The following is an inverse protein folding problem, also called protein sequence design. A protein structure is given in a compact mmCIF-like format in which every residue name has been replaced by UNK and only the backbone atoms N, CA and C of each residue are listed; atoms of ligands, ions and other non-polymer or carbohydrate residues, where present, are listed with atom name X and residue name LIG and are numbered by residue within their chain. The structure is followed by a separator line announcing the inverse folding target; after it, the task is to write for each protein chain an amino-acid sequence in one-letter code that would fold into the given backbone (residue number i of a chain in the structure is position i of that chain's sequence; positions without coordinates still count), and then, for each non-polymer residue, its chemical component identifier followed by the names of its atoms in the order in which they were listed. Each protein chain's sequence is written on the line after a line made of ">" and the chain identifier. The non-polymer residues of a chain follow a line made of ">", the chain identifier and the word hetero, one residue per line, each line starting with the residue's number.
data_IF_932432128416
#
_entry.id   IF_932432128416
#
_cell.length_a   1.000
_cell.length_b   1.000
_cell.length_c   1.000
_cell.angle_alpha   90.00
_cell.angle_beta   90.00
_cell.angle_gamma   90.00
#
_symmetry.space_group_name_H-M   'P 1'
#
loop_
_entity.id
_entity.type
_entity.pdbx_description
1 polymer ?
#
# COMPACT_ATOMS: atom_id res chain seq x y z
N UNK A 1 -2.10 12.89 -13.11
CA UNK A 1 -1.90 11.64 -11.89
C UNK A 1 -1.97 11.94 -10.81
N UNK A 2 -2.68 10.81 -10.03
CA UNK A 2 -3.48 11.25 -8.60
C UNK A 2 -3.04 10.23 -7.95
N UNK A 3 -2.27 10.23 -6.55
CA UNK A 3 -2.27 9.16 -5.50
C UNK A 3 -3.50 9.39 -4.55
N UNK A 4 -4.05 8.48 -4.37
CA UNK A 4 -5.33 8.33 -3.15
C UNK A 4 -4.69 7.18 -2.23
N UNK A 5 -4.46 7.27 -0.82
CA UNK A 5 -4.33 6.63 0.36
C UNK A 5 -5.24 6.45 1.15
N UNK A 6 -5.65 5.06 0.56
CA UNK A 6 -7.03 4.58 1.67
C UNK A 6 -6.86 4.96 2.86
N UNK A 7 -5.85 4.43 4.06
CA UNK A 7 -5.54 4.26 5.27
C UNK A 7 -4.94 5.03 5.82
N UNK A 8 -5.65 6.40 5.46
CA UNK A 8 -4.74 7.75 5.76
C UNK A 8 -5.42 8.58 7.04
N UNK A 9 -6.37 8.09 7.65
CA UNK A 9 -7.31 8.33 8.67
C UNK A 9 -6.41 8.90 9.75
N UNK A 10 -7.03 10.12 10.27
CA UNK A 10 -6.21 10.51 11.98
C UNK A 10 -6.68 9.71 12.80
N UNK A 11 -6.51 8.85 13.56
CA UNK A 11 -6.49 8.59 14.91
C UNK A 11 -5.76 9.45 15.91
N UNK A 12 -6.73 9.69 16.82
CA UNK A 12 -6.62 10.65 18.46
C UNK A 12 -6.18 9.83 19.45
N UNK A 13 -5.56 10.25 20.57
CA UNK A 13 -5.38 9.47 21.28
C UNK A 13 -6.86 8.68 22.50
N UNK A 14 -6.74 7.76 23.55
CA UNK A 14 -5.80 6.94 23.84
C UNK A 14 -5.44 5.83 22.34
N UNK A 15 -4.68 5.76 22.59
CA UNK A 15 -3.46 4.18 21.55
C UNK A 15 -3.53 2.66 22.15
N UNK A 16 -3.70 2.00 20.94
CA UNK A 16 -3.56 0.41 21.89
C UNK A 16 -1.69 0.78 21.78
N UNK A 17 -1.02 -0.13 22.92
CA UNK A 17 0.14 -0.72 23.52
C UNK A 17 1.25 -1.10 21.79
N UNK A 18 0.38 -1.50 20.86
CA UNK A 18 1.03 -1.98 19.96
C UNK A 18 1.38 0.10 18.87
N UNK A 19 0.37 0.35 18.83
CA UNK A 19 0.25 1.55 18.27
C UNK A 19 1.46 2.62 18.89
N UNK A 20 1.50 2.55 20.09
CA UNK A 20 2.47 3.85 20.74
C UNK A 20 3.98 2.77 20.73
N UNK A 21 4.36 1.62 20.56
CA UNK A 21 5.39 1.23 20.42
C UNK A 21 5.79 1.07 18.74
N UNK A 22 4.91 1.33 17.58
CA UNK A 22 5.04 1.62 15.97
C UNK A 22 5.59 3.14 16.54
N UNK A 23 4.45 3.86 16.97
CA UNK A 23 5.46 5.68 16.97
C UNK A 23 6.17 6.01 17.46
N UNK A 24 6.99 4.72 18.70
CA UNK A 24 8.14 4.81 18.79
C UNK A 24 9.34 4.75 18.25
N UNK A 25 8.97 3.44 17.65
CA UNK A 25 9.83 2.77 16.69
C UNK A 25 10.53 3.70 15.09
N UNK A 26 9.48 4.90 14.71
CA UNK A 26 9.40 5.63 14.21
C UNK A 26 10.10 6.89 14.17
N UNK A 27 10.29 7.04 15.46
CA UNK A 27 11.78 8.27 15.84
C UNK A 27 10.40 9.48 15.98
N UNK A 28 9.10 9.16 16.20
CA UNK A 28 8.33 10.49 15.77
C UNK A 28 8.20 11.31 17.77
N UNK A 29 8.56 12.70 17.44
CA UNK A 29 7.96 13.34 18.94
C UNK A 29 6.90 13.03 19.58
N UNK A 30 6.84 12.47 20.88
CA UNK A 30 5.94 12.47 21.64
C UNK A 30 4.70 12.85 21.95
N UNK A 31 4.66 14.24 21.21
CA UNK A 31 3.75 15.46 20.99
C UNK A 31 3.12 15.31 19.67
N UNK A 32 3.55 14.84 18.67
CA UNK A 32 3.02 14.39 17.24
C UNK A 32 2.35 13.21 17.22
N UNK A 33 1.16 13.71 16.36
CA UNK A 33 -0.21 12.62 15.77
C UNK A 33 0.73 11.98 14.61
N UNK A 34 1.15 11.08 14.93
CA UNK A 34 1.57 10.28 14.01
C UNK A 34 1.30 9.71 12.65
N UNK A 35 -0.46 9.86 12.78
CA UNK A 35 -1.21 9.98 11.36
C UNK A 35 -0.85 11.17 10.85
N UNK A 36 -0.76 12.50 11.39
CA UNK A 36 -0.16 13.54 10.63
C UNK A 36 0.90 14.24 10.50
N UNK A 37 1.46 13.70 10.99
CA UNK A 37 3.07 13.30 10.72
C UNK A 37 3.10 12.75 9.15
N UNK A 38 3.01 11.27 9.34
CA UNK A 38 3.12 10.51 8.02
C UNK A 38 2.10 11.07 7.13
N UNK A 39 1.11 11.95 6.94
CA UNK A 39 0.73 12.31 5.92
C UNK A 39 1.10 14.11 4.90
N UNK A 40 1.94 14.25 6.08
CA UNK A 40 3.40 15.69 6.00
C UNK A 40 4.41 14.94 5.01
N UNK A 41 4.56 13.58 5.18
CA UNK A 41 5.81 13.17 4.51
C UNK A 41 5.16 12.69 3.06
N UNK A 42 4.02 11.92 3.37
CA UNK A 42 2.94 11.62 1.84
C UNK A 42 3.41 12.91 0.82
N UNK A 43 2.45 13.94 1.53
CA UNK A 43 2.32 15.08 0.48
C UNK A 43 3.70 15.56 0.17
N UNK A 44 4.59 15.16 0.80
CA UNK A 44 6.29 16.11 0.68
C UNK A 44 7.06 14.96 -0.87
N UNK A 45 6.54 13.68 -0.31
CA UNK A 45 6.91 12.34 -1.00
C UNK A 45 6.24 12.36 -2.79
N UNK A 46 4.91 12.66 -2.40
CA UNK A 46 4.10 12.69 -4.06
C UNK A 46 4.69 13.76 -4.52
N UNK A 47 4.64 15.59 -3.92
CA UNK A 47 4.73 16.61 -4.60
C UNK A 47 6.35 16.60 -5.11
N UNK A 48 7.26 15.39 -4.76
CA UNK A 48 8.57 15.53 -4.96
C UNK A 48 8.28 14.18 -6.72
N UNK A 49 7.57 14.15 -6.89
CA UNK A 49 6.94 12.93 -8.05
C UNK A 49 6.05 13.96 -9.03
N UNK A 50 5.61 15.06 -8.98
CA UNK A 50 4.77 15.79 -9.62
C UNK A 50 3.82 15.69 -9.84
N UNK A 51 3.14 14.98 -8.63
CA UNK A 51 1.44 13.85 -8.97
C UNK A 51 0.72 14.32 -7.82
N UNK A 52 -0.69 14.47 -7.52
CA UNK A 52 -1.68 15.07 -6.74
C UNK A 52 -1.91 13.88 -6.05
N UNK A 53 -1.76 14.27 -4.17
CA UNK A 53 -1.92 13.35 -3.34
C UNK A 53 -4.01 13.23 -2.84
N UNK A 54 -4.38 12.53 -2.38
CA UNK A 54 -5.44 12.32 -1.38
C UNK A 54 -5.26 12.00 -1.01
N UNK A 55 -5.67 11.86 0.92
CA UNK A 55 -5.59 11.62 1.59
C UNK A 55 -6.88 10.58 2.21
N UNK A 56 -7.66 9.83 2.07
CA UNK A 56 -8.78 8.72 2.76
C UNK A 56 -8.94 8.98 4.37
N UNK A 57 -10.36 8.64 4.49
CA UNK A 57 -10.33 8.66 6.05
C UNK A 57 -10.37 7.49 7.26
N UNK A 58 -10.50 6.30 6.37
CA UNK A 58 -9.74 4.98 6.79
C UNK A 58 -8.86 4.65 7.66
N UNK A 59 -8.55 4.55 8.94
CA UNK A 59 -8.10 3.94 10.60
C UNK A 59 -6.83 2.93 9.66
N UNK A 60 -5.32 3.32 9.92
CA UNK A 60 -4.57 2.31 9.94
C UNK A 60 -4.78 1.13 10.73
N UNK A 61 -4.42 -0.20 10.30
CA UNK A 61 -5.28 -1.55 11.11
C UNK A 61 -4.28 -0.94 12.47
N UNK A 62 -3.29 -0.94 12.97
CA UNK A 62 -2.77 -0.72 14.36
C UNK A 62 -3.49 0.52 15.18
N UNK A 63 -4.84 1.07 14.37
CA UNK A 63 -5.51 2.22 15.08
C UNK A 63 -7.28 1.07 15.44
N UNK A 64 -7.38 0.50 14.47
CA UNK A 64 -8.76 0.04 14.17
C UNK A 64 -8.63 -0.90 15.68
N UNK A 65 -10.66 -1.14 16.30
CA UNK A 65 -10.91 -1.57 17.49
C UNK A 65 -12.35 -2.70 16.52
N UNK A 66 -12.16 -3.39 16.79
CA UNK A 66 -13.77 -4.89 16.84
C UNK A 66 -14.44 -3.90 17.77
N UNK A 67 -16.23 -4.82 16.85
CA UNK A 67 -17.05 -4.27 17.36
C UNK A 67 -17.30 -4.19 19.00
N UNK A 68 -16.84 -5.38 19.39
CA UNK A 68 -16.98 -5.22 20.81
C UNK A 68 -15.47 -4.29 21.68
N UNK A 69 -15.10 -3.63 20.93
CA UNK A 69 -14.20 -2.16 21.51
C UNK A 69 -12.96 -2.61 21.73
N UNK A 70 -12.65 -4.06 21.44
CA UNK A 70 -10.91 -4.16 21.50
C UNK A 70 -10.18 -4.16 20.22
N UNK A 71 -8.82 -3.69 20.89
CA UNK A 71 -7.95 -3.34 19.20
C UNK A 71 -8.13 -4.76 18.76
N UNK A 72 -7.60 -4.28 17.37
CA UNK A 72 -7.62 -5.25 16.36
C UNK A 72 -5.95 -6.28 16.62
N UNK A 73 -5.15 -4.95 16.43
CA UNK A 73 -3.67 -5.57 17.24
C UNK A 73 -3.26 -4.83 18.67
N UNK A 74 -2.69 -5.85 19.04
CA UNK A 74 -2.27 -5.92 20.38
C UNK A 74 -1.33 -6.34 20.90
N UNK A 75 -0.42 -5.98 21.75
CA UNK A 75 0.73 -6.76 22.60
C UNK A 75 0.31 -7.96 22.92
N UNK A 76 0.92 -9.35 22.76
CA UNK A 76 0.49 -9.91 23.33
C UNK A 76 -0.24 -11.32 22.57
N UNK A 77 -0.61 -10.72 21.21
CA UNK A 77 -0.80 -11.43 19.92
C UNK A 77 0.55 -11.41 19.40
N UNK A 78 1.13 -12.54 18.88
CA UNK A 78 2.15 -12.03 17.30
C UNK A 78 1.56 -10.90 16.56
N UNK A 79 2.40 -10.10 15.97
CA UNK A 79 1.78 -9.40 14.71
C UNK A 79 1.15 -10.14 13.71
N UNK A 80 -0.10 -10.19 13.64
CA UNK A 80 -0.52 -11.12 12.77
C UNK A 80 -0.93 -10.04 11.76
N UNK A 81 0.02 -9.18 11.04
CA UNK A 81 -0.21 -8.46 10.05
C UNK A 81 -0.07 -9.39 8.82
N UNK A 82 0.05 -10.72 9.18
CA UNK A 82 0.42 -12.04 7.97
C UNK A 82 -0.86 -12.77 7.93
N UNK A 83 -1.49 -13.31 9.20
CA UNK A 83 -2.76 -14.22 9.23
C UNK A 83 -3.64 -13.15 8.37
N UNK A 84 -4.51 -14.08 7.57
CA UNK A 84 -6.09 -13.19 7.15
C UNK A 84 -6.76 -13.12 9.10
N UNK A 85 -7.36 -11.99 8.79
CA UNK A 85 -8.09 -11.91 10.01
C UNK A 85 -9.35 -12.75 9.63
N UNK A 86 -10.13 -13.16 10.58
CA UNK A 86 -11.35 -13.66 11.14
C UNK A 86 -12.33 -12.75 9.30
N UNK A 87 -13.00 -13.28 7.99
CA UNK A 87 -13.47 -12.99 7.53
C UNK A 87 -13.72 -11.35 6.96
N UNK A 88 -12.96 -10.73 6.31
CA UNK A 88 -12.83 -9.27 6.37
C UNK A 88 -13.68 -8.68 6.77
N UNK A 89 -13.68 -7.53 7.69
CA UNK A 89 -14.99 -6.38 8.13
C UNK A 89 -15.68 -5.63 6.80
N UNK A 90 -17.02 -6.74 6.04
CA UNK A 90 -17.61 -6.81 5.30
C UNK A 90 -17.92 -4.95 4.99
N UNK A 91 -18.39 -3.98 5.80
CA UNK A 91 -18.55 -2.91 6.11
C UNK A 91 -17.30 -1.75 5.79
N UNK A 92 -16.65 -2.33 6.09
CA UNK A 92 -14.80 -1.35 6.49
C UNK A 92 -14.58 -1.64 4.49
N UNK A 93 -14.89 -2.83 3.46
CA UNK A 93 -14.44 -3.12 2.25
C UNK A 93 -15.60 -2.28 1.42
N UNK A 94 -16.97 -2.14 1.71
CA UNK A 94 -18.18 -1.34 1.14
C UNK A 94 -17.46 0.19 1.15
N UNK A 95 -17.35 0.56 2.39
CA UNK A 95 -17.00 2.08 2.77
C UNK A 95 -15.48 2.62 1.85
N UNK A 96 -14.28 1.28 1.81
CA UNK A 96 -13.58 1.50 1.16
C UNK A 96 -13.64 1.97 -0.38
N UNK A 97 -14.31 0.95 -0.73
CA UNK A 97 -15.27 0.61 -1.97
C UNK A 97 -15.74 1.96 -2.52
N UNK A 98 -16.91 2.46 -1.45
CA UNK A 98 -17.37 3.98 -1.98
C UNK A 98 -16.73 4.74 -2.24
N UNK A 99 -15.65 5.04 -0.84
CA UNK A 99 -14.58 5.83 -1.25
C UNK A 99 -14.00 6.45 -2.76
N UNK A 100 -13.38 4.88 -2.97
CA UNK A 100 -12.85 4.91 -4.20
C UNK A 100 -13.59 5.06 -5.13
N UNK A 101 -14.64 4.82 -5.61
CA UNK A 101 -15.73 5.52 -6.55
C UNK A 101 -15.62 6.73 -6.50
N UNK A 102 -16.28 7.37 -5.11
CA UNK A 102 -16.37 8.66 -5.40
C UNK A 102 -15.09 9.32 -5.75
N UNK A 103 -13.89 9.27 -5.70
CA UNK A 103 -12.51 9.32 -6.18
C UNK A 103 -12.35 9.44 -7.86
N UNK A 104 -12.60 8.39 -8.07
CA UNK A 104 -12.91 7.61 -9.88
C UNK A 104 -14.21 8.54 -10.70
N UNK A 105 -15.07 8.91 -10.06
CA UNK A 105 -16.37 9.92 -10.02
C UNK A 105 -15.99 11.35 -10.44
N UNK A 106 -14.75 11.74 -9.62
CA UNK A 106 -14.32 13.18 -8.95
C UNK A 106 -13.01 13.24 -10.89
N UNK A 107 -12.11 12.10 -10.58
CA UNK A 107 -10.82 12.53 -11.07
C UNK A 107 -11.35 11.86 -12.99
N UNK A 108 -11.89 11.01 -12.99
CA UNK A 108 -12.27 10.41 -14.74
C UNK A 108 -10.81 9.40 -14.45
N UNK A 109 -10.52 8.84 -13.78
CA UNK A 109 -9.66 8.06 -14.55
C UNK A 109 -9.46 7.29 -15.39
N UNK A 110 -8.24 7.23 -16.68
CA UNK A 110 -8.59 6.32 -17.94
C UNK A 110 -7.87 4.60 -17.29
N UNK A 111 -7.09 4.56 -16.10
CA UNK A 111 -6.53 3.47 -15.72
C UNK A 111 -5.98 3.81 -13.89
N UNK A 112 -6.84 2.39 -13.65
CA UNK A 112 -6.48 2.59 -12.09
C UNK A 112 -5.26 1.47 -11.63
N UNK A 113 -4.48 2.00 -10.43
CA UNK A 113 -3.14 1.43 -10.15
C UNK A 113 -3.36 0.99 -8.15
N UNK A 114 -2.90 -0.17 -7.98
CA UNK A 114 -3.39 -0.32 -6.89
C UNK A 114 -1.66 -0.99 -6.36
N UNK A 115 -2.01 -2.19 -5.20
CA UNK A 115 -1.08 -2.94 -4.97
C UNK A 115 -2.03 -4.73 -4.82
N UNK A 116 -0.60 -5.41 -5.48
CA UNK A 116 -1.21 -6.48 -5.65
C UNK A 116 -1.25 -7.14 -3.92
N UNK A 117 -1.03 -6.77 -2.91
CA UNK A 117 -0.83 -7.47 -1.58
C UNK A 117 0.15 -8.36 -1.69
N UNK A 118 1.06 -8.37 -1.93
CA UNK A 118 2.55 -9.45 -1.39
C UNK A 118 2.47 -9.04 0.08
N UNK A 119 2.91 -9.95 0.88
CA UNK A 119 3.27 -9.83 2.30
C UNK A 119 2.26 -10.01 3.30
N UNK A 120 0.56 -10.26 2.06
CA UNK A 120 -0.32 -10.34 3.24
C UNK A 120 -0.84 -9.51 4.04
N UNK A 121 -0.53 -8.31 4.01
CA UNK A 121 -1.16 -7.11 4.97
C UNK A 121 -2.57 -6.82 4.43
N UNK A 122 -3.70 -7.02 5.92
CA UNK A 122 -4.92 -6.82 5.63
C UNK A 122 -5.51 -5.42 5.00
N UNK A 123 -4.18 -4.48 5.14
CA UNK A 123 -5.00 -3.18 4.90
C UNK A 123 -4.70 -3.12 3.07
N UNK A 124 -3.75 -3.64 2.69
CA UNK A 124 -3.66 -4.10 1.25
C UNK A 124 -4.51 -4.79 0.47
N UNK A 125 -4.35 -5.94 1.26
CA UNK A 125 -6.01 -6.87 0.90
C UNK A 125 -6.97 -5.99 0.28
N UNK A 126 -7.56 -5.68 1.31
CA UNK A 126 -8.97 -4.68 1.49
C UNK A 126 -8.54 -3.42 0.32
N UNK A 127 -7.74 -2.85 0.39
CA UNK A 127 -7.36 -1.83 -0.67
C UNK A 127 -7.31 -2.34 -2.04
N UNK A 128 -6.77 -3.60 -2.19
CA UNK A 128 -6.70 -4.05 -3.98
C UNK A 128 -8.16 -4.70 -3.86
N UNK A 129 -8.55 -5.36 -2.78
CA UNK A 129 -10.28 -5.96 -3.61
C UNK A 129 -11.25 -4.74 -3.42
N UNK A 130 -11.47 -3.59 -2.58
CA UNK A 130 -12.18 -2.47 -2.78
C UNK A 130 -11.75 -1.78 -4.43
N UNK A 131 -10.54 -1.90 -4.69
CA UNK A 131 -10.11 -1.01 -6.10
C UNK A 131 -10.11 -1.90 -6.91
N UNK A 132 -10.79 -3.37 -6.85
CA UNK A 132 -11.12 -4.31 -8.32
C UNK A 132 -12.33 -4.18 -8.20
N UNK A 133 -13.46 -4.18 -7.19
CA UNK A 133 -14.90 -4.34 -7.20
C UNK A 133 -15.21 -3.00 -7.81
N UNK A 134 -14.31 -1.52 -7.26
CA UNK A 134 -14.91 -0.04 -8.06
C UNK A 134 -14.19 0.00 -9.80
N UNK A 135 -12.89 -0.74 -9.95
CA UNK A 135 -12.65 -1.17 -11.24
C UNK A 135 -13.76 -1.52 -12.21
N UNK A 136 -14.46 -3.10 -11.22
CA UNK A 136 -15.04 -3.45 -11.98
C UNK A 136 -16.26 -2.99 -12.72
N UNK A 137 -17.27 -2.30 -11.73
CA UNK A 137 -18.55 -1.63 -11.47
C UNK A 137 -18.26 -0.42 -12.29
N UNK A 138 -17.60 0.45 -12.48
CA UNK A 138 -17.10 1.42 -13.26
C UNK A 138 -16.47 1.32 -14.57
N UNK A 139 -15.93 0.13 -15.16
CA UNK A 139 -15.80 -0.53 -16.12
C UNK A 139 -14.38 0.08 -16.50
N UNK A 140 -13.42 0.14 -15.88
CA UNK A 140 -11.66 0.77 -15.62
C UNK A 140 -11.21 0.10 -15.79
N UNK A 141 -10.14 0.07 -16.39
CA UNK A 141 -8.72 -1.19 -16.82
C UNK A 141 -8.24 -1.05 -14.92
N UNK A 142 -7.71 -1.85 -14.42
CA UNK A 142 -6.78 -1.75 -13.54
C UNK A 142 -5.38 -3.12 -13.65
N UNK A 143 -4.43 -2.18 -13.10
CA UNK A 143 -3.46 -3.13 -12.33
C UNK A 143 -2.59 -3.14 -10.95
N UNK A 144 -2.04 -4.47 -11.08
CA UNK A 144 -1.80 -4.38 -10.02
C UNK A 144 0.01 -4.76 -9.78
N UNK A 145 0.30 -3.36 -8.60
CA UNK A 145 2.45 -3.47 -8.57
C UNK A 145 2.70 -4.32 -7.78
N UNK A 146 3.89 -4.75 -8.05
CA UNK A 146 4.57 -5.89 -6.94
C UNK A 146 4.86 -4.40 -5.86
N UNK A 147 4.63 -5.07 -4.26
CA UNK A 147 4.30 -4.55 -3.04
C UNK A 147 5.99 -4.33 -2.84
N UNK A 148 6.75 -3.24 -2.77
CA UNK A 148 8.03 -2.94 -2.56
C UNK A 148 8.20 -2.57 -1.15
N UNK A 149 9.19 -2.61 -0.08
CA UNK A 149 10.17 -4.25 -0.39
C UNK A 149 9.83 -5.58 -0.08
N UNK A 150 8.28 -5.51 0.41
CA UNK A 150 7.81 -7.18 0.65
C UNK A 150 8.19 -8.00 -0.36
N UNK A 151 7.97 -7.71 -1.66
CA UNK A 151 8.45 -8.51 -2.84
C UNK A 151 9.79 -9.57 -2.85
N UNK A 152 10.46 -8.77 -2.37
CA UNK A 152 11.94 -8.84 -1.92
C UNK A 152 12.64 -9.70 -0.96
N UNK A 153 12.00 -9.89 0.20
CA UNK A 153 11.37 -10.84 0.60
C UNK A 153 10.89 -11.76 1.12
N UNK A 154 9.36 -11.89 0.02
CA UNK A 154 8.38 -12.64 -0.23
C UNK A 154 8.38 -13.05 -1.89
N UNK A 155 9.29 -13.92 -2.48
CA UNK A 155 8.90 -13.80 -4.05
C UNK A 155 7.98 -14.69 -4.35
N UNK A 156 7.07 -15.46 -3.53
CA UNK A 156 5.65 -15.91 -4.00
C UNK A 156 4.89 -14.47 -4.07
N UNK A 157 3.84 -14.84 -5.34
CA UNK A 157 2.87 -14.32 -5.46
C UNK A 157 1.56 -14.88 -4.11
N UNK A 158 0.94 -13.71 -3.72
CA UNK A 158 -0.74 -14.09 -3.36
C UNK A 158 -1.64 -15.07 -3.76
N UNK A 159 -2.19 -15.75 -3.13
CA UNK A 159 -3.34 -16.84 -3.13
C UNK A 159 -4.45 -16.10 -3.71
N UNK A 160 -4.77 -16.34 -5.43
CA UNK A 160 -5.95 -15.33 -5.74
C UNK A 160 -6.52 -16.27 -6.83
N UNK A 161 -7.47 -17.19 -5.98
CA UNK A 161 -8.05 -18.09 -6.63
C UNK A 161 -9.50 -17.78 -7.89
N UNK A 162 -9.71 -16.47 -7.19
CA UNK A 162 -10.62 -15.45 -8.13
C UNK A 162 -10.52 -14.58 -9.23
N UNK A 163 -8.72 -14.35 -9.09
CA UNK A 163 -8.50 -13.19 -9.70
C UNK A 163 -7.38 -13.74 -11.45
N UNK A 164 -8.09 -13.40 -12.29
CA UNK A 164 -6.82 -13.68 -13.25
C UNK A 164 -5.99 -12.32 -13.65
N UNK A 165 -4.80 -12.79 -13.74
CA UNK A 165 -3.48 -11.94 -13.86
C UNK A 165 -3.22 -12.20 -15.26
N UNK A 166 -3.02 -11.23 -16.04
CA UNK A 166 -2.29 -11.01 -17.17
C UNK A 166 -0.63 -11.45 -17.22
N UNK A 167 -0.23 -11.67 -18.22
CA UNK A 167 1.38 -11.72 -18.03
C UNK A 167 2.29 -10.74 -17.15
N UNK A 168 3.24 -10.47 -16.41
CA UNK A 168 3.95 -9.66 -15.86
C UNK A 168 4.57 -8.59 -16.61
N UNK A 169 4.31 -7.67 -16.85
CA UNK A 169 4.75 -6.48 -17.38
C UNK A 169 6.32 -6.11 -16.49
N UNK A 170 7.01 -5.86 -17.04
CA UNK A 170 8.44 -5.17 -16.90
C UNK A 170 8.79 -3.76 -17.05
N UNK A 171 8.14 -2.50 -16.75
CA UNK A 171 8.74 -1.31 -16.60
C UNK A 171 9.88 -1.14 -16.34
N UNK A 172 10.54 -0.53 -17.42
CA UNK A 172 12.22 0.11 -17.43
C UNK A 172 12.18 1.46 -17.35
N UNK A 173 12.47 1.94 -15.96
CA UNK A 173 12.63 3.30 -15.12
C UNK A 173 13.45 3.89 -15.75
N UNK A 174 13.83 4.97 -16.33
CA UNK A 174 14.93 5.84 -16.66
C UNK A 174 15.81 6.28 -15.55
N UNK A 175 17.21 6.78 -15.15
CA UNK A 175 18.01 6.15 -13.93
C UNK A 175 17.12 8.11 -13.42
N UNK A 176 16.72 9.07 -14.26
CA UNK A 176 16.59 10.13 -13.77
C UNK A 176 15.22 10.09 -13.03
N UNK A 177 14.08 8.96 -13.66
CA UNK A 177 12.65 8.83 -12.55
C UNK A 177 13.32 7.97 -11.60
N UNK A 178 14.13 7.18 -11.67
CA UNK A 178 14.83 6.35 -10.57
C UNK A 178 15.44 7.00 -9.49
N UNK A 179 15.82 7.92 -9.50
CA UNK A 179 16.66 9.20 -8.94
C UNK A 179 15.12 9.99 -7.92
N UNK A 180 14.41 10.17 -9.06
CA UNK A 180 13.31 11.14 -8.60
C UNK A 180 12.40 10.16 -7.43
N UNK A 181 12.49 8.72 -7.95
CA UNK A 181 11.86 7.85 -7.19
C UNK A 181 12.23 7.97 -5.62
N UNK A 182 13.59 7.47 -5.70
CA UNK A 182 14.35 7.66 -4.59
C UNK A 182 14.67 8.70 -4.01
N UNK A 183 14.28 10.01 -4.30
CA UNK A 183 14.21 11.45 -3.54
C UNK A 183 13.11 11.05 -2.60
N UNK A 184 11.43 11.32 -3.46
CA UNK A 184 10.41 10.89 -2.77
C UNK A 184 10.52 9.80 -2.01
N UNK A 185 11.11 8.55 -1.84
CA UNK A 185 10.88 7.58 -0.79
C UNK A 185 11.51 7.78 0.67
N UNK A 186 12.61 9.12 -0.11
CA UNK A 186 13.56 9.26 1.55
C UNK A 186 12.75 10.46 2.31
N UNK A 187 11.45 10.98 1.81
CA UNK A 187 10.31 11.98 2.96
C UNK A 187 9.39 10.68 3.43
N UNK A 188 9.70 9.75 3.85
CA UNK A 188 9.23 9.09 4.61
C UNK A 188 9.77 8.46 5.35
N UNK A 189 10.68 9.58 6.26
CA UNK A 189 11.38 9.39 7.38
C UNK A 189 11.25 8.42 8.72
N UNK A 190 10.25 8.63 8.94
CA UNK A 190 9.50 7.60 9.38
C UNK A 190 9.25 5.75 9.64
N UNK A 191 9.50 6.03 8.61
CA UNK A 191 9.45 4.41 7.65
C UNK A 191 11.05 3.81 7.48
N UNK A 192 12.05 4.80 6.88
CA UNK A 192 13.20 4.15 7.06
C UNK A 192 13.81 3.53 7.51
N UNK A 193 13.62 3.59 8.69
CA UNK A 193 14.49 2.78 9.92
C UNK A 193 13.88 1.83 10.46
N UNK A 194 12.54 1.41 9.38
CA UNK A 194 11.76 0.04 10.08
C UNK A 194 12.27 -0.63 8.84
N UNK A 195 12.09 0.06 7.41
CA UNK A 195 12.47 -0.51 6.02
C UNK A 195 13.95 -1.13 5.61
N UNK A 196 14.78 -0.11 6.39
CA UNK A 196 16.09 -0.54 6.30
C UNK A 196 16.77 -1.71 7.09
N UNK A 197 17.34 -3.27 6.79
CA UNK A 197 18.00 -4.13 7.08
C UNK A 197 19.11 -3.95 7.94
N UNK A 198 19.00 -4.75 8.62
CA UNK A 198 20.54 -5.19 9.22
C UNK A 198 21.33 -4.98 8.43
N UNK A 199 21.26 -5.97 7.68
CA UNK A 199 22.05 -5.87 6.41
C UNK A 199 22.30 -5.08 5.14
N UNK A 200 20.85 -4.39 4.97
CA UNK A 200 21.26 -3.86 3.69
C UNK A 200 19.80 -2.52 3.88
N UNK A 201 20.44 -1.38 3.37
CA UNK A 201 19.74 -0.51 3.40
C UNK A 201 18.40 -0.82 2.48
N UNK A 202 17.41 0.13 2.70
CA UNK A 202 16.39 -0.12 1.63
C UNK A 202 16.72 0.02 0.12
N UNK A 203 17.16 1.12 -0.39
CA UNK A 203 17.71 1.37 -1.50
C UNK A 203 18.53 0.47 -2.20
N UNK A 204 19.34 0.25 -1.55
CA UNK A 204 20.07 -1.32 -2.09
C UNK A 204 19.19 -2.30 -2.35
N UNK A 205 18.65 -2.88 -1.37
CA UNK A 205 17.58 -3.96 -1.99
C UNK A 205 16.88 -3.14 -2.87
N UNK A 206 16.26 -2.49 -3.00
CA UNK A 206 15.63 -2.38 -4.30
C UNK A 206 15.75 -2.29 -5.80
N UNK A 207 17.36 -1.72 -5.80
CA UNK A 207 18.44 -2.01 -6.91
C UNK A 207 18.92 -3.62 -7.09
N UNK A 208 18.59 -4.35 -5.97
CA UNK A 208 19.23 -5.90 -6.66
C UNK A 208 17.55 -6.18 -7.02
N UNK A 209 17.00 -6.05 -6.09
CA UNK A 209 15.44 -6.35 -6.78
C UNK A 209 15.34 -6.42 -7.82
N UNK A 210 15.32 -4.73 -8.53
CA UNK A 210 15.01 -4.61 -9.92
C UNK A 210 16.02 -4.99 -10.91
N UNK A 211 17.53 -5.28 -10.61
CA UNK A 211 18.52 -6.11 -11.49
C UNK A 211 17.55 -7.85 -11.56
N UNK A 212 17.19 -7.64 -10.46
CA UNK A 212 16.65 -9.18 -11.32
C UNK A 212 15.38 -9.76 -12.45
N UNK A 213 14.92 -8.60 -12.36
CA UNK A 213 13.38 -7.86 -13.62
C UNK A 213 14.46 -7.77 -14.55
N UNK A 214 15.23 -7.10 -14.94
CA UNK A 214 15.94 -6.77 -16.18
C UNK A 214 17.38 -7.52 -16.28
N UNK A 215 17.45 -8.04 -17.69
CA UNK A 215 18.93 -8.07 -18.38
C UNK A 215 19.61 -7.36 -18.18
N UNK A 216 19.29 -6.44 -18.78
CA UNK A 216 20.40 -5.13 -18.63
C UNK A 216 20.62 -3.93 -17.55
N UNK A 217 20.71 -4.79 -16.48
CA UNK A 217 20.78 -4.31 -14.65
C UNK A 217 20.46 -3.02 -14.86
N UNK A 218 19.38 -2.48 -15.73
CA UNK A 218 18.73 -1.14 -15.20
C UNK A 218 17.56 -1.29 -14.52
N UNK A 219 17.44 -0.25 -13.60
CA UNK A 219 15.91 -0.21 -12.59
C UNK A 219 14.66 -0.57 -13.38
N UNK A 220 13.55 -1.56 -13.22
CA UNK A 220 12.68 -1.77 -13.01
C UNK A 220 11.13 -1.95 -12.46
N UNK A 221 10.39 -2.00 -12.41
CA UNK A 221 8.90 -1.96 -11.87
C UNK A 221 8.38 -3.21 -12.29
N UNK A 222 7.72 -4.13 -11.38
CA UNK A 222 6.84 -5.22 -12.21
C UNK A 222 5.50 -4.92 -11.43
N UNK A 223 4.35 -5.06 -12.92
CA UNK A 223 3.09 -4.93 -12.95
C UNK A 223 2.08 -6.04 -13.26
N UNK A 224 0.96 -6.33 -12.99
CA UNK A 224 0.09 -7.13 -14.13
C UNK A 224 -1.00 -6.47 -13.90
N UNK A 225 -1.72 -6.33 -15.59
CA UNK A 225 -2.74 -6.62 -16.18
C UNK A 225 -4.08 -7.48 -14.94
N UNK A 226 -5.39 -7.01 -14.97
CA UNK A 226 -6.31 -7.86 -14.10
C UNK A 226 -6.66 -8.31 -15.65
N UNK A 227 -6.96 -9.63 -15.74
CA UNK A 227 -8.43 -10.29 -17.17
C UNK A 227 -9.83 -10.35 -16.55
N UNK A 228 -10.31 -9.63 -16.81
CA UNK A 228 -11.84 -9.84 -16.70
C UNK A 228 -12.12 -11.09 -17.29
N UNK A 229 -12.38 -12.00 -16.97
CA UNK A 229 -13.36 -13.70 -17.44
C UNK A 229 -14.59 -13.07 -17.62
N UNK A 230 -14.65 -12.93 -19.13
CA UNK A 230 -16.38 -12.30 -19.42
C UNK A 230 -17.23 -13.68 -18.82
N UNK A 231 -18.37 -12.91 -17.89
CA UNK A 231 -19.62 -13.68 -18.13
C UNK A 231 -19.77 -14.39 -19.11
N UNK A 232 -19.61 -15.81 -19.28
CA UNK A 232 -19.93 -16.86 -19.56
C UNK A 232 -21.63 -16.88 -19.95
N UNK A 233 -22.46 -16.57 -20.75
CA UNK A 233 -24.07 -16.81 -20.67
C UNK A 233 -24.32 -17.58 -20.26
#
# INVERSE_FOLDING_TARGET
>A
MTVYTVFAGIAEPPYSAMAEQMHASWGLPPEENAPRYRRREDIAAVDQLGVSHRHGRFLDVIYRKSPDGRWLIDRGRRPVIRRPPPAGDPELLAGIREDIESVIDTFEPTLLTTCLAIGNHVDHKLTRDAALLAAHDRNIPIRLWQDLPYAADFPDLPDLPDLRLGPPDIGVVRPEDQARKFRAVRQYASQLSMLDGSEKDLFTKLEEHARKLTRDGGYAEKTWSVIRCDDHS
#
